data_IF_092358654425
#
_entry.id   IF_092358654425
#
_cell.length_a   1.000
_cell.length_b   1.000
_cell.length_c   1.000
_cell.angle_alpha   90.00
_cell.angle_beta   90.00
_cell.angle_gamma   90.00
#
_symmetry.space_group_name_H-M   'P 1'
#
loop_
_entity.id
_entity.type
_entity.pdbx_description
1 polymer ?
#
# COMPACT_ATOMS: atom_id res chain seq x y z
N UNK A 1 13.40 -12.02 3.64
CA UNK A 1 12.68 -11.11 3.76
C UNK A 1 11.60 -10.63 3.38
N UNK A 2 10.59 -10.68 3.75
CA UNK A 2 9.34 -10.40 3.76
C UNK A 2 9.00 -9.04 2.64
N UNK A 3 7.68 -9.54 1.91
CA UNK A 3 7.48 -8.59 1.30
C UNK A 3 7.66 -6.97 1.62
N UNK A 4 6.96 -7.44 3.31
CA UNK A 4 6.94 -5.45 3.34
C UNK A 4 8.13 -5.05 3.77
N UNK A 5 8.95 -5.90 4.43
CA UNK A 5 10.55 -5.97 4.45
C UNK A 5 10.99 -5.19 3.34
N UNK A 6 11.05 -5.40 1.92
CA UNK A 6 11.39 -5.33 1.01
C UNK A 6 10.69 -3.84 0.49
N UNK A 7 9.80 -3.48 0.94
CA UNK A 7 8.54 -2.76 0.36
C UNK A 7 9.69 -1.35 1.19
N UNK A 8 9.35 -1.75 2.57
CA UNK A 8 10.05 -0.45 3.43
C UNK A 8 11.59 -0.36 3.08
N UNK A 9 12.53 -1.35 2.45
CA UNK A 9 13.84 -1.07 2.14
C UNK A 9 13.69 0.05 0.95
N UNK A 10 12.59 -0.63 0.33
CA UNK A 10 12.94 0.27 -1.23
C UNK A 10 12.46 1.81 -1.27
N UNK A 11 11.25 2.11 0.06
CA UNK A 11 11.30 2.54 0.06
C UNK A 11 12.11 4.11 0.79
N UNK A 12 12.67 3.88 1.85
CA UNK A 12 13.77 4.54 1.79
C UNK A 12 15.23 4.48 1.38
N UNK A 13 15.73 4.02 0.60
CA UNK A 13 16.60 3.79 -0.78
C UNK A 13 16.07 5.10 -1.66
N UNK A 14 14.75 4.67 -1.93
CA UNK A 14 13.94 5.76 -2.96
C UNK A 14 13.64 7.35 -2.47
N UNK A 15 13.81 7.63 -1.28
CA UNK A 15 13.72 8.92 0.04
C UNK A 15 14.90 9.19 -0.24
N UNK A 16 16.40 8.35 -0.36
CA UNK A 16 17.47 8.47 -0.06
C UNK A 16 18.51 8.78 -2.00
N UNK A 17 17.51 8.85 -3.00
CA UNK A 17 18.10 9.10 -4.11
C UNK A 17 19.39 9.68 -4.54
N UNK A 18 19.19 10.86 -3.56
CA UNK A 18 20.57 12.20 -3.37
C UNK A 18 21.29 11.27 -2.60
N UNK A 19 21.31 10.73 -1.68
CA UNK A 19 22.53 10.63 -0.86
C UNK A 19 23.33 9.59 -0.63
N UNK A 20 23.28 8.71 -1.60
CA UNK A 20 24.82 7.81 -2.46
C UNK A 20 24.14 6.08 -2.00
N UNK A 21 23.18 6.13 -1.40
CA UNK A 21 22.62 4.48 -1.45
C UNK A 21 22.56 3.73 -2.50
N UNK A 22 23.11 3.03 -2.46
CA UNK A 22 23.63 2.22 -3.82
C UNK A 22 21.86 1.37 -3.93
N UNK A 23 21.22 0.68 -5.17
CA UNK A 23 19.68 0.24 -5.14
C UNK A 23 20.22 -0.97 -4.71
N UNK A 24 19.41 -1.43 -3.86
CA UNK A 24 19.23 -2.96 -2.68
C UNK A 24 19.20 -4.18 -3.56
N UNK A 25 19.96 -4.35 -3.57
CA UNK A 25 20.11 -6.34 -4.32
C UNK A 25 18.66 -6.88 -4.18
N UNK A 26 18.34 -6.91 -2.67
CA UNK A 26 16.92 -7.23 -2.57
C UNK A 26 15.70 -6.70 -3.18
N UNK A 27 15.84 -5.70 -3.89
CA UNK A 27 14.65 -5.13 -4.41
C UNK A 27 14.86 -5.22 -6.09
N UNK A 28 15.58 -5.97 -6.35
CA UNK A 28 15.81 -6.27 -8.22
C UNK A 28 14.72 -6.75 -8.49
N UNK A 29 14.16 -7.76 -7.96
CA UNK A 29 13.21 -8.67 -8.43
C UNK A 29 11.61 -8.32 -7.80
N UNK A 30 11.78 -6.96 -7.42
CA UNK A 30 10.61 -6.28 -6.73
C UNK A 30 9.40 -6.20 -7.95
N UNK A 31 8.16 -6.67 -7.50
CA UNK A 31 6.85 -6.16 -8.57
C UNK A 31 6.01 -4.99 -7.61
N UNK A 32 5.19 -4.57 -8.31
CA UNK A 32 3.81 -3.48 -7.70
C UNK A 32 3.44 -4.58 -6.68
N UNK A 33 3.09 -6.18 -6.27
CA UNK A 33 2.84 -6.65 -5.53
C UNK A 33 1.02 -6.11 -4.67
N UNK A 34 0.39 -5.09 -5.29
CA UNK A 34 -0.82 -5.20 -5.01
C UNK A 34 -2.07 -5.82 -5.98
N UNK A 35 -3.06 -6.50 -4.85
CA UNK A 35 -4.37 -7.54 -5.54
C UNK A 35 -4.86 -6.57 -6.68
N UNK A 36 -5.00 -7.20 -7.68
CA UNK A 36 -5.41 -6.59 -8.77
C UNK A 36 -7.27 -7.08 -8.96
N UNK A 37 -7.95 -6.45 -9.82
CA UNK A 37 -9.29 -6.85 -9.77
C UNK A 37 -9.72 -8.34 -10.16
N UNK A 38 -8.79 -8.91 -10.40
CA UNK A 38 -8.59 -10.63 -10.53
C UNK A 38 -8.61 -11.31 -9.38
N UNK A 39 -7.88 -10.69 -8.34
CA UNK A 39 -7.15 -11.60 -7.43
C UNK A 39 -5.97 -11.61 -7.10
N UNK A 40 -5.43 -11.70 -8.29
CA UNK A 40 -4.22 -11.76 -8.47
C UNK A 40 -3.17 -10.30 -8.14
N UNK A 41 -2.00 -10.64 -7.62
CA UNK A 41 -1.12 -9.74 -7.08
C UNK A 41 -0.04 -8.79 -8.54
N UNK A 42 -0.12 -7.82 -8.87
CA UNK A 42 -0.17 -6.94 -10.11
C UNK A 42 1.57 -7.08 -9.95
N UNK A 43 1.88 -7.89 -11.37
CA UNK A 43 3.33 -7.79 -11.33
C UNK A 43 4.19 -7.11 -12.50
N UNK A 44 3.76 -5.44 -12.53
CA UNK A 44 4.25 -4.36 -13.06
C UNK A 44 5.75 -4.45 -12.11
N UNK A 45 6.73 -4.16 -12.99
CA UNK A 45 7.94 -4.03 -12.13
C UNK A 45 8.67 -2.11 -12.15
N UNK A 46 7.65 -1.78 -12.84
CA UNK A 46 8.05 0.03 -13.15
C UNK A 46 7.07 0.74 -11.83
N UNK A 47 8.30 0.49 -10.51
CA UNK A 47 7.68 1.07 -9.49
C UNK A 47 7.93 2.80 -9.02
N UNK A 48 7.45 3.45 -8.73
CA UNK A 48 7.48 4.79 -8.28
C UNK A 48 7.92 4.60 -6.52
N UNK A 49 8.62 6.09 -5.93
CA UNK A 49 8.88 5.97 -4.75
C UNK A 49 8.37 4.82 -3.61
N UNK A 50 6.63 5.33 -4.00
CA UNK A 50 5.83 4.60 -2.93
C UNK A 50 6.29 3.01 -2.81
N UNK A 51 6.51 2.34 -4.21
CA UNK A 51 7.40 1.32 -4.28
C UNK A 51 5.84 0.25 -4.80
N UNK A 52 4.88 1.30 -5.24
CA UNK A 52 4.04 0.92 -6.34
C UNK A 52 3.93 1.23 -7.88
N UNK A 53 3.16 0.16 -8.41
CA UNK A 53 3.17 1.32 -10.08
C UNK A 53 2.02 2.37 -9.91
N UNK A 54 2.05 3.01 -10.94
CA UNK A 54 0.64 3.87 -11.65
C UNK A 54 -0.40 3.90 -11.56
N UNK A 55 -1.05 2.32 -11.52
CA UNK A 55 -2.06 1.64 -11.40
C UNK A 55 -2.31 1.45 -9.97
N UNK A 56 -1.62 1.33 -9.05
CA UNK A 56 -1.78 1.39 -7.90
C UNK A 56 -1.08 1.83 -6.22
N UNK A 57 -1.21 3.62 -7.09
CA UNK A 57 -0.83 4.25 -6.40
C UNK A 57 0.76 4.73 -6.23
N UNK A 58 1.26 4.02 -7.65
CA UNK A 58 2.48 4.60 -7.05
C UNK A 58 2.48 6.23 -7.40
N UNK A 59 2.01 6.77 -8.29
CA UNK A 59 2.01 8.56 -8.56
C UNK A 59 1.41 9.36 -7.00
N UNK A 60 0.53 8.46 -6.55
CA UNK A 60 -0.21 9.22 -5.31
C UNK A 60 0.73 9.80 -4.42
N UNK A 61 0.48 10.77 -3.64
CA UNK A 61 0.96 11.86 -3.13
C UNK A 61 0.34 11.30 -1.46
N UNK A 62 -0.53 11.07 -1.38
CA UNK A 62 -1.53 10.78 -0.31
C UNK A 62 -2.56 11.81 -0.01
N UNK A 63 -3.29 12.10 0.98
CA UNK A 63 -3.78 13.21 1.45
C UNK A 63 -2.87 14.57 2.22
N UNK A 64 -2.77 15.13 1.50
CA UNK A 64 -1.57 16.39 1.99
C UNK A 64 -1.92 17.54 2.78
N UNK A 65 -3.67 17.55 2.87
CA UNK A 65 -3.80 18.55 3.82
C UNK A 65 -4.51 18.05 5.04
N UNK A 66 -4.66 18.72 6.12
CA UNK A 66 -5.76 18.20 7.27
C UNK A 66 -6.92 17.57 7.12
N UNK A 67 -8.06 18.18 6.39
CA UNK A 67 -9.21 18.24 5.82
C UNK A 67 -9.36 16.56 4.84
N UNK A 68 -8.31 16.97 4.18
CA UNK A 68 -8.11 15.29 3.55
C UNK A 68 -7.85 14.18 4.21
N UNK A 69 -6.82 14.28 4.76
CA UNK A 69 -6.69 12.98 6.46
C UNK A 69 -7.79 12.81 6.67
N UNK A 70 -8.54 13.68 7.53
CA UNK A 70 -9.51 13.42 8.09
C UNK A 70 -11.36 12.73 7.34
N UNK A 71 -11.29 13.04 6.18
CA UNK A 71 -11.72 12.25 5.22
C UNK A 71 -11.57 10.81 4.70
N UNK A 72 -9.93 10.54 4.95
CA UNK A 72 -9.65 9.23 5.10
C UNK A 72 -10.03 8.80 6.50
N UNK A 73 -9.56 9.14 7.21
CA UNK A 73 -9.97 8.69 8.39
C UNK A 73 -11.43 8.06 9.02
N UNK A 74 -12.13 8.95 8.32
CA UNK A 74 -13.48 8.72 8.42
C UNK A 74 -14.26 7.51 7.36
N UNK A 75 -13.32 7.38 6.43
CA UNK A 75 -13.77 6.32 5.96
C UNK A 75 -13.20 4.84 6.17
N UNK A 76 -12.17 4.93 6.64
CA UNK A 76 -11.49 3.76 7.89
C UNK A 76 -12.94 3.56 8.63
N UNK A 77 -12.98 4.47 9.02
CA UNK A 77 -14.17 4.38 10.32
C UNK A 77 -15.33 3.42 9.94
N UNK A 78 -16.16 4.15 8.93
CA UNK A 78 -17.18 3.56 8.28
C UNK A 78 -16.91 1.83 7.76
N UNK A 79 -15.86 2.21 7.54
CA UNK A 79 -15.31 0.56 7.08
C UNK A 79 -15.14 -0.68 8.30
N UNK A 80 -14.45 -0.01 9.45
CA UNK A 80 -14.48 -0.79 10.04
C UNK A 80 -16.09 -1.48 11.41
N UNK A 81 -16.26 -0.11 11.27
CA UNK A 81 -17.81 -0.42 11.60
C UNK A 81 -18.96 -1.41 11.18
N UNK A 82 -18.99 -1.33 9.39
CA UNK A 82 -19.61 -2.45 8.78
C UNK A 82 -19.21 -3.76 9.10
N UNK A 83 -17.62 -4.00 9.23
CA UNK A 83 -16.65 -4.96 9.63
C UNK A 83 -18.21 -5.99 10.86
N UNK A 84 -17.59 -4.77 11.96
CA UNK A 84 -18.05 -5.20 13.24
C UNK A 84 -19.58 -5.63 13.03
N UNK A 85 -20.38 -5.14 12.64
CA UNK A 85 -21.91 -5.28 12.41
C UNK A 85 -21.87 -6.55 11.47
N UNK A 86 -21.25 -7.12 9.96
CA UNK A 86 -21.06 -7.85 9.67
C UNK A 86 -20.71 -9.31 10.73
N UNK A 87 -19.77 -8.92 10.96
CA UNK A 87 -19.11 -10.24 12.23
C UNK A 87 -20.19 -10.84 13.50
N UNK A 88 -21.18 -9.71 14.14
CA UNK A 88 -22.19 -9.60 14.53
C UNK A 88 -23.44 -9.76 14.47
N UNK A 89 -23.71 -10.20 13.04
CA UNK A 89 -24.97 -10.29 12.30
C UNK A 89 -24.69 -12.22 11.86
N UNK A 90 -23.31 -12.57 11.57
CA UNK A 90 -23.00 -13.91 11.19
C UNK A 90 -23.17 -15.14 12.55
N UNK A 91 -22.71 -14.12 13.82
CA UNK A 91 -22.78 -15.05 14.67
C UNK A 91 -24.71 -15.24 15.69
N UNK A 92 -25.57 -14.61 14.80
CA UNK A 92 -27.06 -14.84 15.41
C UNK A 92 -27.67 -15.47 14.32
N UNK A 93 -27.24 -15.97 13.36
CA UNK A 93 -27.89 -16.85 12.55
C UNK A 93 -27.41 -18.18 12.98
N UNK A 94 -28.48 -19.31 13.14
CA UNK A 94 -28.50 -20.64 13.85
C UNK A 94 -27.76 -21.27 13.24
#
# INVERSE_FOLDING_TARGET
MTNDEKRKLYRAWADDIGGGTSFPDACRDMTCGATTRKGTPCKMTALYASGRCKLHGGMSTGAKTPEGKARQLEGLRRWLERKRQATSQGDNTQ
#
